data_IF_044451540991
#
_entry.id   IF_044451540991
#
_cell.length_a   1.000
_cell.length_b   1.000
_cell.length_c   1.000
_cell.angle_alpha   90.00
_cell.angle_beta   90.00
_cell.angle_gamma   90.00
#
_symmetry.space_group_name_H-M   'P 1'
#
loop_
_entity.id
_entity.type
_entity.pdbx_description
1 polymer ?
#
# COMPACT_ATOMS: atom_id res chain seq x y z
N UNK A 1 12.57 12.58 -12.14
CA UNK A 1 12.49 11.05 -11.83
C UNK A 1 11.48 10.87 -10.65
N UNK A 2 10.20 10.49 -10.69
CA UNK A 2 9.57 10.14 -9.91
C UNK A 2 10.29 9.27 -8.71
N UNK A 3 9.42 9.71 -7.53
CA UNK A 3 10.05 9.06 -6.30
C UNK A 3 8.87 8.33 -5.58
N UNK A 4 7.71 7.64 -5.21
CA UNK A 4 7.08 7.05 -4.63
C UNK A 4 7.21 6.95 -3.36
N UNK A 5 7.03 7.49 -2.39
CA UNK A 5 7.31 7.58 -1.28
C UNK A 5 6.26 7.25 0.05
N UNK A 6 5.99 6.21 0.65
CA UNK A 6 5.33 5.55 0.93
C UNK A 6 4.85 6.32 2.77
N UNK A 7 3.78 6.30 3.27
CA UNK A 7 3.35 6.76 4.28
C UNK A 7 3.93 6.05 5.36
N UNK A 8 5.19 6.65 5.88
CA UNK A 8 5.70 6.23 7.33
C UNK A 8 5.02 6.76 8.36
N UNK A 9 4.17 5.64 8.95
CA UNK A 9 3.97 5.70 10.55
C UNK A 9 3.20 4.26 10.67
N UNK A 10 3.60 3.37 10.86
CA UNK A 10 3.26 2.01 11.13
C UNK A 10 2.75 2.33 12.37
N UNK A 11 1.45 2.53 13.24
CA UNK A 11 0.55 2.00 14.49
C UNK A 11 1.22 0.75 14.63
N UNK A 12 1.46 0.65 15.97
CA UNK A 12 1.99 -0.81 16.14
C UNK A 12 0.76 -1.58 16.54
N UNK A 13 0.08 -2.64 15.67
CA UNK A 13 -0.88 -3.71 16.38
C UNK A 13 0.54 -4.52 16.70
N UNK A 14 0.39 -4.77 17.67
CA UNK A 14 2.12 -4.89 18.62
C UNK A 14 3.00 -6.35 18.15
N UNK A 15 2.78 -7.00 16.61
CA UNK A 15 3.33 -8.18 16.39
C UNK A 15 3.52 -8.61 14.97
N UNK A 16 2.95 -7.83 14.00
CA UNK A 16 3.13 -7.93 12.26
C UNK A 16 3.70 -6.14 11.87
N UNK A 17 4.18 -6.67 10.80
CA UNK A 17 4.78 -5.33 9.89
C UNK A 17 3.99 -5.91 7.88
N UNK A 18 2.93 -4.77 7.66
CA UNK A 18 2.64 -4.87 6.65
C UNK A 18 3.56 -3.59 5.78
N UNK A 19 3.97 -4.53 4.74
CA UNK A 19 4.72 -3.61 3.77
C UNK A 19 4.63 -3.98 2.30
N UNK A 20 4.09 -2.62 1.92
CA UNK A 20 3.94 -2.62 -0.14
C UNK A 20 5.67 -2.42 -0.60
N UNK A 21 5.73 -2.90 -1.51
CA UNK A 21 6.98 -2.93 -2.63
C UNK A 21 6.16 -1.24 -3.38
N UNK A 22 7.76 -0.29 -3.55
CA UNK A 22 7.38 1.06 -4.16
C UNK A 22 7.38 0.95 -5.91
N UNK A 23 6.23 1.66 -6.40
CA UNK A 23 5.67 1.59 -7.94
C UNK A 23 6.86 2.58 -8.14
N UNK A 24 7.23 2.77 -9.46
CA UNK A 24 8.03 3.89 -10.38
C UNK A 24 7.47 3.75 -11.80
N UNK A 25 7.04 4.64 -12.28
CA UNK A 25 6.64 4.38 -13.60
C UNK A 25 6.98 6.14 -14.16
N UNK A 26 6.21 6.21 -15.61
CA UNK A 26 6.51 7.31 -16.15
C UNK A 26 4.86 8.15 -15.94
N UNK A 27 4.71 9.66 -16.43
CA UNK A 27 3.80 10.62 -16.21
C UNK A 27 2.37 9.69 -17.56
N UNK A 28 1.58 9.26 -17.39
CA UNK A 28 0.57 8.55 -18.26
C UNK A 28 0.55 7.12 -18.30
N UNK A 29 1.97 6.31 -17.35
CA UNK A 29 1.89 4.74 -17.17
C UNK A 29 1.03 4.44 -16.15
N UNK A 30 0.31 3.10 -15.83
CA UNK A 30 -0.63 2.63 -14.91
C UNK A 30 0.43 1.79 -14.06
N UNK A 31 0.87 2.17 -12.98
CA UNK A 31 1.65 1.17 -12.17
C UNK A 31 1.14 0.52 -10.99
N UNK A 32 1.23 -1.01 -11.40
CA UNK A 32 0.51 -2.08 -10.17
C UNK A 32 1.67 -2.40 -9.15
N UNK A 33 1.14 -2.43 -7.87
CA UNK A 33 1.73 -2.37 -6.38
C UNK A 33 1.11 -3.99 -6.76
N UNK A 34 1.91 -4.77 -6.46
CA UNK A 34 1.48 -6.13 -5.70
C UNK A 34 1.00 -6.16 -4.35
N UNK A 35 0.68 -7.44 -4.33
CA UNK A 35 0.15 -7.45 -2.75
C UNK A 35 0.83 -7.30 -1.84
N UNK A 36 0.81 -6.88 -0.42
CA UNK A 36 1.69 -6.51 0.59
C UNK A 36 2.33 -7.54 1.13
N UNK A 37 3.68 -7.71 1.53
CA UNK A 37 4.65 -8.02 2.41
C UNK A 37 4.00 -8.08 3.64
N UNK A 38 3.53 -9.59 4.45
CA UNK A 38 2.99 -9.55 5.72
C UNK A 38 4.13 -10.27 6.60
N UNK A 39 5.00 -9.56 7.87
CA UNK A 39 5.92 -10.02 8.35
C UNK A 39 5.35 -10.20 9.77
N UNK A 40 6.19 -11.21 10.43
CA UNK A 40 5.18 -11.14 11.88
C UNK A 40 6.59 -10.53 12.88
N UNK A 41 6.21 -10.74 14.10
CA UNK A 41 7.63 -10.20 15.07
C UNK A 41 8.41 -10.48 14.78
N UNK A 42 8.98 -11.40 14.42
CA UNK A 42 10.25 -11.86 14.31
C UNK A 42 10.83 -11.97 12.48
N UNK A 43 9.82 -11.14 11.78
CA UNK A 43 10.50 -10.33 10.56
C UNK A 43 10.63 -11.64 9.67
N UNK A 44 9.47 -12.79 9.80
CA UNK A 44 9.21 -14.09 8.82
C UNK A 44 8.53 -13.66 7.85
N UNK A 45 8.17 -13.78 7.18
CA UNK A 45 7.24 -13.77 5.63
C UNK A 45 5.69 -14.72 6.12
N UNK A 46 4.92 -14.42 6.29
CA UNK A 46 3.48 -15.01 6.58
C UNK A 46 2.42 -14.16 5.73
N UNK A 47 1.11 -14.86 6.05
CA UNK A 47 -0.26 -14.65 4.73
C UNK A 47 -0.96 -13.64 6.05
N UNK A 48 -1.68 -12.83 5.16
CA UNK A 48 -2.94 -12.42 5.89
C UNK A 48 -3.59 -13.31 6.69
N UNK A 49 -4.43 -13.12 7.60
CA UNK A 49 -5.24 -13.74 8.04
C UNK A 49 -6.61 -14.06 6.90
N UNK A 50 -7.20 -14.99 6.79
CA UNK A 50 -9.01 -14.98 5.83
C UNK A 50 -9.78 -14.10 6.61
N UNK A 51 -9.85 -13.16 5.46
CA UNK A 51 -11.06 -11.91 6.17
C UNK A 51 -10.05 -10.90 6.34
N UNK A 52 -9.01 -10.64 6.16
CA UNK A 52 -8.29 -9.47 6.54
C UNK A 52 -8.82 -8.79 4.91
N UNK A 53 -8.98 -7.37 5.16
CA UNK A 53 -9.53 -6.20 4.24
C UNK A 53 -8.78 -5.10 3.91
N UNK A 54 -8.28 -4.89 2.99
CA UNK A 54 -7.65 -3.79 2.53
C UNK A 54 -8.51 -2.75 2.44
N UNK A 55 -8.18 -1.17 2.58
CA UNK A 55 -8.74 -0.25 2.15
C UNK A 55 -7.59 0.93 1.63
N UNK A 56 -8.16 1.74 0.65
CA UNK A 56 -7.43 3.15 0.56
C UNK A 56 -7.77 4.11 1.64
N UNK A 57 -6.58 4.34 2.65
CA UNK A 57 -6.73 5.36 3.48
C UNK A 57 -7.45 7.22 2.58
N UNK A 58 -7.85 7.59 3.39
CA UNK A 58 -8.61 8.79 3.03
C UNK A 58 -7.95 9.87 2.56
N UNK A 59 -6.57 9.54 2.61
CA UNK A 59 -5.22 10.85 1.73
C UNK A 59 -5.01 9.77 0.66
N UNK A 60 -5.81 8.86 0.04
CA UNK A 60 -5.39 8.29 -1.20
C UNK A 60 -5.45 9.05 -2.48
N UNK A 61 -4.54 9.44 -2.95
CA UNK A 61 -4.94 10.32 -4.55
C UNK A 61 -5.48 9.73 -5.58
N UNK A 62 -6.42 10.39 -6.35
CA UNK A 62 -7.05 10.35 -7.46
C UNK A 62 -6.42 9.01 -8.16
N UNK A 63 -7.35 8.21 -9.14
CA UNK A 63 -6.63 7.15 -9.70
C UNK A 63 -5.84 6.10 -8.99
N UNK A 64 -5.81 5.81 -7.71
CA UNK A 64 -5.35 4.98 -6.50
C UNK A 64 -6.54 3.88 -6.86
N UNK A 65 -6.42 2.66 -6.91
CA UNK A 65 -7.12 1.34 -6.21
C UNK A 65 -6.59 0.67 -5.58
N UNK A 66 -7.14 -0.19 -4.89
CA UNK A 66 -6.71 -0.85 -3.97
C UNK A 66 -7.93 -2.16 -3.83
N UNK A 67 -7.24 -3.30 -4.40
CA UNK A 67 -8.08 -4.40 -3.95
C UNK A 67 -8.35 -5.02 -2.57
N UNK A 68 -9.70 -5.09 -2.03
CA UNK A 68 -9.76 -5.50 -1.07
C UNK A 68 -9.88 -6.31 -0.29
N UNK A 69 -9.34 -7.32 -0.99
CA UNK A 69 -8.92 -9.14 -0.79
C UNK A 69 -7.77 -9.16 -0.85
N UNK A 70 -6.83 -8.84 -2.00
CA UNK A 70 -5.08 -9.50 -2.34
C UNK A 70 -4.63 -8.15 -1.22
N UNK A 71 -4.93 -6.52 -1.43
CA UNK A 71 -3.92 -5.70 -0.75
C UNK A 71 -3.81 -5.28 -2.17
N UNK A 72 -3.71 -5.74 -3.74
CA UNK A 72 -2.99 -4.93 -4.60
C UNK A 72 -3.49 -3.81 -4.71
N UNK A 73 -2.31 -3.01 -5.46
CA UNK A 73 -2.93 -1.75 -5.63
C UNK A 73 -2.87 -1.08 -6.95
N UNK A 74 -3.19 -0.59 -7.45
CA UNK A 74 -2.91 -0.05 -8.77
C UNK A 74 -3.16 1.49 -8.94
N UNK A 75 -1.53 2.13 -9.38
CA UNK A 75 -1.90 3.99 -9.25
C UNK A 75 -1.42 4.21 -10.90
N UNK A 76 -2.36 4.50 -11.14
CA UNK A 76 -2.23 5.36 -12.68
C UNK A 76 -1.67 7.20 -12.04
N UNK A 77 -0.34 6.84 -12.84
CA UNK A 77 0.37 8.19 -12.94
C UNK A 77 -0.18 9.52 -13.46
N UNK A 78 -0.64 10.84 -13.23
CA UNK A 78 -1.23 11.43 -14.62
C UNK A 78 0.02 11.51 -15.10
N UNK A 79 -0.56 12.47 -16.40
CA UNK A 79 0.52 12.97 -17.11
C UNK A 79 1.07 14.43 -17.09
N UNK A 80 0.39 15.14 -16.46
CA UNK A 80 0.61 16.59 -15.71
C UNK A 80 1.99 16.28 -14.61
N UNK A 81 2.24 15.20 -14.14
CA UNK A 81 3.21 14.62 -13.30
C UNK A 81 4.34 15.15 -13.37
N UNK A 82 5.49 15.75 -12.66
CA UNK A 82 6.97 16.12 -13.04
C UNK A 82 7.48 15.07 -12.52
N UNK A 83 8.63 15.09 -13.01
CA UNK A 83 10.15 14.21 -12.79
C UNK A 83 10.34 14.31 -11.34
N UNK A 84 10.05 13.44 -9.73
CA UNK A 84 10.25 14.13 -9.24
C UNK A 84 9.46 13.43 -7.60
N UNK A 85 7.79 13.83 -8.39
CA UNK A 85 7.11 13.94 -7.45
C UNK A 85 6.73 12.17 -6.78
N UNK A 86 6.11 12.63 -5.46
CA UNK A 86 5.70 11.44 -4.42
C UNK A 86 4.01 11.36 -4.56
N UNK A 87 3.76 10.19 -5.39
CA UNK A 87 2.43 9.95 -4.79
C UNK A 87 2.68 9.23 -3.73
N UNK A 88 1.91 9.15 -2.79
CA UNK A 88 1.82 8.72 -1.34
C UNK A 88 0.12 8.01 -0.99
N UNK A 89 0.25 6.66 -1.07
CA UNK A 89 -0.73 5.67 -1.42
C UNK A 89 -0.94 5.42 0.27
N UNK A 90 -1.97 6.17 1.23
CA UNK A 90 -1.98 5.38 2.59
C UNK A 90 -3.07 4.26 2.16
N UNK A 91 -3.00 2.77 2.97
CA UNK A 91 -3.95 1.82 2.96
C UNK A 91 -4.08 1.62 4.19
N UNK A 92 -5.42 1.07 4.51
CA UNK A 92 -5.30 1.01 5.63
C UNK A 92 -6.04 -0.45 6.13
N UNK A 93 -5.23 -1.19 6.43
CA UNK A 93 -5.50 -3.34 6.62
C UNK A 93 -6.23 -3.20 7.75
N UNK A 94 -7.54 -3.73 7.41
CA UNK A 94 -8.30 -4.46 8.43
C UNK A 94 -8.50 -5.98 9.00
N UNK A 95 -7.84 -6.39 10.11
CA UNK A 95 -8.26 -7.60 10.16
C UNK A 95 -9.16 -8.37 11.02
N UNK A 96 -9.37 -9.75 10.96
CA UNK A 96 -10.64 -10.01 11.22
C UNK A 96 -10.60 -10.09 12.99
N UNK A 97 -9.67 -10.18 13.70
CA UNK A 97 -9.05 -9.76 15.18
C UNK A 97 -9.62 -8.40 15.16
N UNK A 98 -10.44 -7.28 14.71
CA UNK A 98 -10.49 -6.40 15.22
C UNK A 98 -9.14 -5.59 14.99
N UNK A 99 -7.85 -5.42 14.12
CA UNK A 99 -6.69 -4.93 14.52
C UNK A 99 -6.89 -3.94 13.29
N UNK A 100 -6.35 -3.44 13.50
CA UNK A 100 -6.13 -2.14 11.95
C UNK A 100 -4.35 -2.16 12.22
N UNK A 101 -4.16 -2.06 10.75
CA UNK A 101 -2.75 -1.38 10.33
C UNK A 101 -2.50 -0.22 8.74
#
# INVERSE_FOLDING_TARGET
MFLVRKPSRPRPSLTRTVRYEDGSGKPGDDVTVEKPEFKDKDGNPTEAPDGTTFKPGDDAPDGVKVDENTGEITVTIPEDAKPGDKITVPVEVTYPDGSTD
#
